data_IF_128122685936
#
_entry.id   IF_128122685936
#
_cell.length_a   1.000
_cell.length_b   1.000
_cell.length_c   1.000
_cell.angle_alpha   90.00
_cell.angle_beta   90.00
_cell.angle_gamma   90.00
#
_symmetry.space_group_name_H-M   'P 1'
#
loop_
_entity.id
_entity.type
_entity.pdbx_description
1 polymer ?
#
# COMPACT_ATOMS: atom_id res chain seq x y z
N UNK A 1 77.29 -38.83 -1.90
CA UNK A 1 76.04 -39.36 -3.24
C UNK A 1 74.76 -38.32 -2.58
N UNK A 2 74.55 -37.20 -2.48
CA UNK A 2 73.50 -36.78 -1.79
C UNK A 2 72.25 -36.48 -2.84
N UNK A 3 71.00 -37.65 -2.94
CA UNK A 3 69.79 -37.41 -4.04
C UNK A 3 69.03 -36.06 -3.83
N UNK A 4 69.08 -34.97 -4.53
CA UNK A 4 67.55 -34.12 -4.43
C UNK A 4 66.68 -34.20 -4.99
N UNK A 5 65.35 -34.75 -4.55
CA UNK A 5 64.36 -34.92 -4.94
C UNK A 5 63.90 -33.49 -5.22
N UNK A 6 63.15 -33.15 -6.58
CA UNK A 6 62.60 -31.54 -6.79
C UNK A 6 60.95 -31.85 -6.52
N UNK A 7 60.07 -31.28 -5.56
CA UNK A 7 59.00 -31.43 -5.93
C UNK A 7 58.10 -30.42 -6.54
N UNK A 8 57.39 -30.80 -7.97
CA UNK A 8 56.70 -29.60 -8.46
C UNK A 8 55.41 -29.82 -8.20
N UNK A 9 55.08 -28.85 -7.54
CA UNK A 9 53.80 -28.32 -6.85
C UNK A 9 53.13 -28.14 -8.04
N UNK A 10 51.92 -28.39 -8.43
CA UNK A 10 51.06 -28.05 -9.72
C UNK A 10 49.75 -27.20 -8.43
N UNK A 11 49.71 -26.19 -8.92
CA UNK A 11 48.61 -24.95 -8.43
C UNK A 11 47.62 -25.16 -9.02
N UNK A 12 46.64 -25.87 -8.76
CA UNK A 12 45.11 -25.82 -9.45
C UNK A 12 44.43 -24.34 -9.02
N UNK A 13 44.45 -23.62 -10.07
CA UNK A 13 43.51 -22.15 -10.00
C UNK A 13 42.57 -22.67 -10.09
N UNK A 14 41.46 -22.83 -9.08
CA UNK A 14 39.97 -22.72 -9.00
C UNK A 14 39.58 -21.74 -9.56
N UNK A 15 39.02 -20.80 -10.86
CA UNK A 15 38.71 -19.93 -11.47
C UNK A 15 36.84 -20.08 -11.25
N UNK A 16 36.30 -19.70 -10.08
CA UNK A 16 35.56 -19.31 -9.56
C UNK A 16 34.83 -18.17 -10.65
N UNK A 17 34.54 -18.39 -11.61
CA UNK A 17 33.35 -17.66 -12.46
C UNK A 17 32.28 -17.08 -11.74
N UNK A 18 32.53 -15.89 -11.83
CA UNK A 18 31.35 -15.22 -10.78
C UNK A 18 30.31 -15.04 -11.88
N UNK A 19 29.32 -15.90 -12.32
CA UNK A 19 28.08 -15.94 -13.33
C UNK A 19 27.50 -14.85 -12.95
N UNK A 20 26.80 -13.47 -13.47
CA UNK A 20 26.17 -12.54 -13.60
C UNK A 20 25.36 -13.28 -12.93
N UNK A 21 24.08 -13.05 -11.66
CA UNK A 21 22.58 -13.66 -11.21
C UNK A 21 22.03 -13.14 -12.29
N UNK A 22 21.51 -13.79 -13.25
CA UNK A 22 20.76 -13.62 -14.20
C UNK A 22 19.23 -13.48 -13.85
N UNK A 23 18.56 -12.17 -13.87
CA UNK A 23 17.53 -11.89 -13.35
C UNK A 23 16.16 -13.09 -14.18
N UNK A 24 15.18 -13.91 -13.55
CA UNK A 24 14.59 -14.41 -13.73
C UNK A 24 13.94 -14.00 -15.28
N UNK A 25 13.62 -14.73 -16.07
CA UNK A 25 12.74 -14.68 -16.53
C UNK A 25 11.20 -15.01 -16.56
N UNK A 26 10.34 -14.41 -16.92
CA UNK A 26 8.93 -14.46 -17.04
C UNK A 26 8.58 -15.75 -17.25
N UNK A 27 8.92 -17.13 -18.21
CA UNK A 27 8.94 -17.93 -18.00
C UNK A 27 9.20 -19.08 -16.83
N UNK A 28 10.39 -18.85 -16.72
CA UNK A 28 10.82 -19.69 -15.61
C UNK A 28 10.28 -19.12 -14.31
N UNK A 29 9.74 -17.80 -13.88
CA UNK A 29 8.54 -17.78 -12.85
C UNK A 29 7.27 -18.50 -12.88
N UNK A 30 6.74 -18.25 -14.26
CA UNK A 30 5.60 -19.42 -14.36
C UNK A 30 5.53 -20.84 -13.86
N UNK A 31 6.96 -21.40 -14.38
CA UNK A 31 7.56 -22.53 -14.58
C UNK A 31 7.44 -23.25 -12.76
N UNK A 32 8.24 -22.08 -12.28
CA UNK A 32 8.71 -22.21 -11.34
C UNK A 32 7.45 -22.54 -10.22
N UNK A 33 6.08 -21.29 -10.33
CA UNK A 33 5.11 -21.28 -9.68
C UNK A 33 4.10 -22.80 -10.02
N UNK A 34 3.92 -23.34 -11.18
CA UNK A 34 3.39 -24.47 -11.56
C UNK A 34 3.88 -25.59 -10.32
N UNK A 35 4.98 -25.79 -10.45
CA UNK A 35 5.40 -26.76 -9.29
C UNK A 35 5.22 -26.36 -7.77
N UNK A 36 5.05 -24.85 -7.25
CA UNK A 36 4.69 -24.57 -6.12
C UNK A 36 3.20 -24.63 -5.41
N UNK A 37 2.48 -24.57 -6.62
CA UNK A 37 0.95 -24.69 -6.69
C UNK A 37 0.10 -23.66 -5.99
N UNK A 38 0.65 -23.27 -4.97
CA UNK A 38 -0.06 -22.53 -3.79
C UNK A 38 1.03 -20.89 -3.48
N UNK A 39 0.14 -20.01 -2.95
CA UNK A 39 0.70 -19.01 -2.00
C UNK A 39 -0.40 -18.16 -1.09
N UNK A 40 0.40 -17.95 -0.07
CA UNK A 40 -0.06 -17.41 1.17
C UNK A 40 -0.11 -16.29 1.45
N UNK A 41 -0.78 -15.47 1.87
CA UNK A 41 -0.94 -14.39 2.42
C UNK A 41 -1.70 -14.35 3.79
N UNK A 42 -0.75 -13.76 4.42
CA UNK A 42 -1.27 -13.73 6.12
C UNK A 42 -1.98 -11.83 6.26
N UNK A 43 -3.02 -11.78 6.27
CA UNK A 43 -3.74 -10.54 6.51
C UNK A 43 -4.56 -10.37 7.04
N UNK A 44 -5.44 -9.31 7.29
CA UNK A 44 -6.80 -9.22 8.06
C UNK A 44 -7.75 -10.26 7.21
N UNK A 45 -8.66 -10.91 7.55
CA UNK A 45 -9.70 -11.74 6.69
C UNK A 45 -10.53 -10.74 5.75
N UNK A 46 -10.48 -9.49 5.89
CA UNK A 46 -11.22 -8.95 5.04
C UNK A 46 -10.59 -8.44 3.74
N UNK A 47 -9.27 -8.80 4.11
CA UNK A 47 -8.32 -7.68 2.94
C UNK A 47 -8.43 -8.57 1.43
N UNK A 48 -8.80 -7.28 0.41
CA UNK A 48 -9.21 -7.17 -0.79
C UNK A 48 -10.29 -8.35 -0.99
N UNK A 49 -11.40 -7.86 -0.19
CA UNK A 49 -12.51 -8.02 -0.29
C UNK A 49 -12.96 -9.76 0.74
N UNK A 50 -12.25 -10.32 1.36
CA UNK A 50 -11.64 -11.30 1.84
C UNK A 50 -11.60 -12.91 0.78
N UNK A 51 -12.76 -13.73 1.68
CA UNK A 51 -12.49 -14.66 1.01
C UNK A 51 -13.06 -14.67 -0.52
N UNK A 52 -14.39 -13.74 -1.06
CA UNK A 52 -15.26 -13.62 -1.81
C UNK A 52 -13.96 -12.94 -2.85
N UNK A 53 -13.15 -12.41 -2.89
CA UNK A 53 -12.16 -11.21 -3.21
C UNK A 53 -11.13 -12.49 -3.48
N UNK A 54 -10.50 -13.33 -2.88
CA UNK A 54 -9.62 -14.21 -3.04
C UNK A 54 -10.12 -14.72 -4.06
N UNK A 55 -10.84 -15.37 -4.10
CA UNK A 55 -11.69 -16.36 -4.76
C UNK A 55 -11.45 -15.86 -6.21
N UNK A 56 -11.82 -14.61 -6.55
CA UNK A 56 -12.24 -13.63 -8.05
C UNK A 56 -10.64 -13.72 -8.43
N UNK A 57 -9.65 -13.22 -7.18
CA UNK A 57 -8.24 -12.71 -7.59
C UNK A 57 -7.63 -14.21 -8.18
N UNK A 58 -8.04 -15.22 -7.54
CA UNK A 58 -7.12 -17.09 -7.74
C UNK A 58 -8.03 -17.00 -9.28
N UNK A 59 -9.71 -16.77 -9.91
CA UNK A 59 -9.82 -17.47 -10.92
C UNK A 59 -9.13 -16.54 -11.96
N UNK A 60 -9.04 -15.06 -11.43
CA UNK A 60 -8.26 -14.52 -12.15
C UNK A 60 -6.66 -14.53 -13.07
N UNK A 61 -6.03 -15.20 -11.59
CA UNK A 61 -4.31 -15.38 -11.85
C UNK A 61 -4.65 -16.91 -12.32
N UNK A 62 -5.18 -17.96 -12.15
CA UNK A 62 -5.27 -18.59 -13.03
C UNK A 62 -5.33 -18.93 -14.12
N UNK A 63 -6.51 -18.08 -14.57
CA UNK A 63 -6.45 -17.79 -16.07
C UNK A 63 -5.67 -17.38 -17.01
N UNK A 64 -5.19 -15.97 -16.06
CA UNK A 64 -4.22 -14.96 -16.78
C UNK A 64 -2.33 -16.02 -17.38
N UNK A 65 -1.98 -16.79 -16.16
CA UNK A 65 -0.96 -17.77 -16.10
C UNK A 65 -1.28 -19.07 -16.64
N UNK A 66 -2.14 -19.81 -17.00
CA UNK A 66 -2.46 -20.88 -16.95
C UNK A 66 -2.37 -21.61 -15.68
N UNK A 67 -2.33 -21.26 -14.85
CA UNK A 67 -2.26 -22.30 -13.47
C UNK A 67 -2.98 -22.55 -13.16
N UNK A 68 -3.18 -23.82 -11.75
CA UNK A 68 -4.24 -24.30 -10.89
C UNK A 68 -3.95 -23.59 -9.22
N UNK A 69 -3.35 -22.59 -8.99
CA UNK A 69 -2.98 -22.03 -7.50
C UNK A 69 -3.91 -22.06 -7.09
N UNK A 70 -3.60 -22.32 -5.58
CA UNK A 70 -4.57 -21.87 -4.56
C UNK A 70 -4.09 -20.78 -3.86
N UNK A 71 -5.06 -19.56 -3.86
CA UNK A 71 -4.45 -18.43 -2.95
C UNK A 71 -5.22 -18.22 -1.86
N UNK A 72 -4.26 -18.70 -0.40
CA UNK A 72 -5.03 -18.79 1.03
C UNK A 72 -4.34 -17.58 1.13
N UNK A 73 -6.07 -17.13 1.89
CA UNK A 73 -6.30 -15.73 2.76
C UNK A 73 -6.30 -16.29 4.03
N UNK A 74 -4.60 -16.12 5.16
CA UNK A 74 -4.71 -16.72 6.26
C UNK A 74 -5.17 -15.58 7.27
N UNK A 75 -6.00 -15.62 8.16
CA UNK A 75 -6.23 -14.47 8.89
C UNK A 75 -5.11 -14.36 10.02
N UNK A 76 -4.73 -12.88 9.76
CA UNK A 76 -3.99 -12.95 10.85
C UNK A 76 -3.94 -11.21 11.94
N UNK A 77 -2.57 -11.13 12.78
CA UNK A 77 -2.89 -9.73 13.29
C UNK A 77 -2.70 -8.29 12.18
N UNK A 78 -2.35 -7.66 12.91
CA UNK A 78 -1.61 -6.08 11.92
C UNK A 78 -0.33 -6.00 11.83
N UNK A 79 -0.58 -5.32 10.02
CA UNK A 79 1.16 -5.13 9.81
C UNK A 79 2.34 -5.32 10.44
N UNK A 80 2.46 -4.42 11.68
CA UNK A 80 3.63 -4.76 12.68
C UNK A 80 4.04 -5.89 13.23
N UNK A 81 2.47 -6.98 13.62
CA UNK A 81 2.76 -8.28 13.74
C UNK A 81 3.23 -8.67 12.76
N UNK A 82 2.66 -8.90 11.85
CA UNK A 82 3.33 -9.88 10.59
C UNK A 82 4.32 -9.67 10.47
N UNK A 83 5.24 -8.42 10.63
CA UNK A 83 6.76 -7.65 10.26
C UNK A 83 7.33 -8.61 10.94
N UNK A 84 7.12 -8.38 12.21
CA UNK A 84 7.84 -8.75 13.40
C UNK A 84 8.13 -10.14 13.89
N UNK A 85 7.06 -10.92 13.37
CA UNK A 85 6.69 -12.10 12.68
C UNK A 85 7.89 -12.51 11.81
N UNK A 86 7.66 -12.39 10.04
CA UNK A 86 8.53 -12.88 9.12
C UNK A 86 9.81 -12.51 9.54
N UNK A 87 10.21 -11.11 10.13
CA UNK A 87 11.55 -10.53 10.38
C UNK A 87 12.15 -11.95 11.65
N UNK A 88 11.37 -12.47 12.84
CA UNK A 88 11.74 -13.56 13.84
C UNK A 88 11.84 -14.84 12.75
N UNK A 89 11.06 -15.14 12.10
CA UNK A 89 11.18 -16.33 11.28
C UNK A 89 12.57 -16.01 10.36
N UNK A 90 12.58 -15.27 9.71
CA UNK A 90 14.15 -15.44 8.71
C UNK A 90 15.19 -15.24 9.47
N UNK A 91 15.39 -14.26 10.96
CA UNK A 91 16.31 -14.82 11.76
C UNK A 91 16.70 -16.04 12.01
N UNK A 92 15.64 -16.69 12.79
CA UNK A 92 15.69 -18.37 13.12
C UNK A 92 15.60 -19.36 11.76
N UNK A 93 16.04 -18.80 10.53
CA UNK A 93 16.69 -19.83 9.71
C UNK A 93 15.16 -20.55 9.03
N UNK A 94 13.84 -20.05 9.66
CA UNK A 94 12.91 -20.72 9.69
C UNK A 94 12.27 -20.04 8.10
N UNK A 95 11.35 -21.19 7.17
CA UNK A 95 10.43 -21.06 6.34
C UNK A 95 8.96 -19.54 6.70
N UNK A 96 9.20 -18.86 6.18
CA UNK A 96 7.96 -17.79 6.30
C UNK A 96 6.55 -18.24 6.47
N UNK A 97 5.78 -18.03 7.76
CA UNK A 97 4.17 -18.16 7.56
C UNK A 97 3.50 -17.24 6.52
N UNK A 98 4.29 -16.48 5.66
CA UNK A 98 3.55 -15.98 4.69
C UNK A 98 4.31 -16.07 3.21
N UNK A 99 3.79 -16.01 2.34
CA UNK A 99 4.68 -15.98 0.89
C UNK A 99 4.75 -14.68 0.63
N UNK A 100 4.06 -13.78 0.98
CA UNK A 100 3.48 -12.30 0.48
C UNK A 100 3.43 -11.65 1.68
N UNK A 101 4.42 -10.80 1.67
CA UNK A 101 4.01 -9.31 2.89
C UNK A 101 3.11 -8.09 2.30
N UNK A 102 2.24 -7.63 3.05
CA UNK A 102 1.20 -6.69 2.66
C UNK A 102 1.77 -5.55 3.92
N UNK A 103 2.58 -4.93 3.98
CA UNK A 103 2.90 -3.20 4.77
C UNK A 103 2.27 -1.66 3.80
N UNK A 104 2.44 -1.63 4.56
CA UNK A 104 2.76 0.05 5.04
C UNK A 104 3.47 0.77 4.66
N UNK A 105 3.62 1.98 4.25
CA UNK A 105 5.11 2.82 4.19
C UNK A 105 5.89 2.40 5.25
N UNK A 106 5.83 2.49 6.75
CA UNK A 106 6.60 2.43 8.21
C UNK A 106 6.63 0.89 8.11
N UNK A 107 6.17 -0.09 8.03
CA UNK A 107 6.16 -1.20 8.03
C UNK A 107 7.11 -1.93 6.68
N UNK A 108 7.03 -1.46 5.43
CA UNK A 108 7.89 -1.66 4.74
C UNK A 108 9.53 -1.06 4.86
N UNK A 109 9.54 -0.22 4.91
CA UNK A 109 11.04 0.60 5.92
C UNK A 109 11.44 -0.31 6.54
N UNK A 110 11.23 -0.82 7.68
CA UNK A 110 11.23 -2.04 8.42
C UNK A 110 12.24 -2.94 8.22
N UNK A 111 11.17 -3.63 6.73
CA UNK A 111 11.29 -4.70 5.88
C UNK A 111 12.43 -4.69 5.31
N UNK A 112 12.54 -3.60 4.55
CA UNK A 112 13.63 -2.75 4.01
C UNK A 112 15.30 -2.85 4.73
N UNK A 113 15.15 -2.30 5.81
CA UNK A 113 16.25 -1.90 6.85
C UNK A 113 16.79 -3.06 6.89
N UNK A 114 15.69 -4.25 7.49
CA UNK A 114 16.26 -5.65 7.98
C UNK A 114 16.56 -6.71 6.30
N UNK A 115 16.87 -6.21 5.24
CA UNK A 115 16.80 -6.73 4.32
C UNK A 115 15.98 -7.95 4.13
N UNK A 116 14.49 -8.42 4.46
CA UNK A 116 13.62 -9.36 5.10
C UNK A 116 13.25 -9.55 3.31
N UNK A 117 13.26 -8.68 2.35
CA UNK A 117 12.46 -8.89 0.62
C UNK A 117 13.47 -9.43 0.02
N UNK A 118 13.04 -10.16 -0.90
CA UNK A 118 13.60 -10.70 -2.07
C UNK A 118 13.63 -9.33 -2.91
N UNK A 119 15.15 -9.16 -3.75
CA UNK A 119 15.09 -8.34 -4.44
C UNK A 119 14.55 -8.94 -6.19
N UNK A 120 13.76 -8.37 -6.92
CA UNK A 120 12.88 -8.81 -7.89
C UNK A 120 13.07 -7.65 -9.21
N UNK A 121 14.08 -7.94 -10.37
CA UNK A 121 13.46 -6.95 -11.44
C UNK A 121 12.52 -6.98 -12.02
N UNK A 122 11.21 -6.24 -11.38
CA UNK A 122 9.94 -6.12 -11.65
C UNK A 122 9.51 -5.92 -13.04
N UNK A 123 9.98 -4.34 -13.23
CA UNK A 123 9.59 -3.77 -14.24
C UNK A 123 10.62 -4.40 -15.62
N UNK A 124 11.79 -5.08 -15.11
CA UNK A 124 12.38 -5.61 -16.80
C UNK A 124 12.20 -6.98 -16.53
N UNK A 125 11.51 -7.59 -15.33
CA UNK A 125 10.61 -9.09 -15.93
C UNK A 125 8.77 -9.10 -15.86
N UNK A 126 8.27 -8.31 -15.83
CA UNK A 126 6.81 -8.15 -15.98
C UNK A 126 6.65 -7.08 -16.99
N UNK A 127 6.26 -7.22 -17.88
CA UNK A 127 5.96 -6.06 -19.28
C UNK A 127 4.61 -5.22 -18.53
N UNK A 128 3.50 -6.03 -18.05
CA UNK A 128 2.88 -4.58 -17.16
C UNK A 128 3.08 -3.79 -16.32
N UNK A 129 4.35 -4.45 -15.55
CA UNK A 129 4.73 -3.38 -14.11
C UNK A 129 5.77 -2.34 -14.57
N UNK A 130 5.64 -0.99 -14.23
CA UNK A 130 6.24 0.13 -14.89
C UNK A 130 7.56 0.60 -13.37
N UNK A 131 8.25 1.28 -13.63
CA UNK A 131 9.51 1.60 -13.20
C UNK A 131 8.52 2.47 -11.40
N UNK A 132 7.43 3.30 -11.97
CA UNK A 132 6.68 4.37 -10.76
C UNK A 132 6.11 3.16 -10.07
N UNK A 133 5.90 1.70 -9.94
CA UNK A 133 5.03 1.34 -9.14
C UNK A 133 6.06 0.41 -8.27
N UNK A 134 7.56 0.48 -8.74
CA UNK A 134 8.23 0.29 -7.56
C UNK A 134 8.56 0.88 -6.43
N UNK A 135 7.76 0.76 -5.23
CA UNK A 135 7.74 1.94 -4.52
C UNK A 135 8.98 1.78 -3.37
N UNK A 136 9.45 0.37 -2.91
CA UNK A 136 11.11 0.42 -2.56
C UNK A 136 11.71 -0.32 -3.99
N UNK A 137 12.81 0.14 -4.45
CA UNK A 137 12.96 -0.54 -5.64
C UNK A 137 13.29 -2.17 -5.97
N UNK A 138 13.46 -2.85 -6.77
CA UNK A 138 12.99 -4.38 -6.77
C UNK A 138 12.64 -5.04 -5.76
N UNK A 139 12.22 -4.63 -4.43
CA UNK A 139 11.87 -4.78 -3.75
C UNK A 139 9.88 -5.20 -3.55
N UNK A 140 8.97 -3.80 -3.66
CA UNK A 140 8.02 -3.95 -3.31
C UNK A 140 7.17 -3.53 -4.83
N UNK A 141 5.92 -3.56 -4.93
CA UNK A 141 5.16 -2.92 -5.66
C UNK A 141 4.24 -2.34 -5.28
N UNK A 142 3.66 -1.45 -5.58
CA UNK A 142 2.34 -0.23 -4.70
C UNK A 142 1.32 -1.41 -5.40
N UNK A 143 0.07 -1.61 -4.47
CA UNK A 143 -0.78 -2.57 -4.53
C UNK A 143 -2.06 -1.78 -4.50
N UNK A 144 -2.34 -0.53 -3.96
CA UNK A 144 -3.10 0.80 -3.45
C UNK A 144 -2.50 1.47 -2.90
N UNK A 145 -3.13 3.02 -2.92
CA UNK A 145 -2.78 3.82 -1.76
C UNK A 145 -4.07 4.71 -1.63
N UNK A 146 -3.91 5.06 -0.53
CA UNK A 146 -4.68 5.80 0.93
C UNK A 146 -4.78 6.93 0.37
N UNK A 147 -5.97 7.78 -0.34
CA UNK A 147 -5.68 9.17 -0.43
C UNK A 147 -6.12 10.04 0.66
N UNK A 148 -5.27 10.78 1.65
CA UNK A 148 -5.98 11.85 2.77
C UNK A 148 -6.50 12.80 2.19
N UNK A 149 -7.50 13.25 3.00
CA UNK A 149 -8.36 14.53 2.90
C UNK A 149 -9.28 14.45 3.27
N UNK A 150 -10.01 15.77 3.83
CA UNK A 150 -11.27 16.49 3.99
C UNK A 150 -12.25 15.61 3.33
N UNK A 151 -13.60 15.20 4.26
CA UNK A 151 -14.68 14.50 3.97
C UNK A 151 -15.56 15.35 4.49
N UNK A 152 -17.05 15.58 3.93
CA UNK A 152 -17.83 16.63 4.40
C UNK A 152 -19.26 16.21 3.95
N UNK A 153 -20.61 16.80 5.00
CA UNK A 153 -21.69 16.09 4.32
C UNK A 153 -21.80 17.26 3.14
N UNK A 154 -22.83 17.18 2.34
CA UNK A 154 -22.79 17.56 1.38
C UNK A 154 -24.47 18.09 1.77
N UNK A 155 -25.19 17.87 2.12
CA UNK A 155 -26.11 18.60 2.80
C UNK A 155 -26.18 19.47 3.70
N UNK A 156 -25.20 19.71 4.59
CA UNK A 156 -24.65 20.50 5.43
C UNK A 156 -24.07 21.49 5.31
N UNK A 157 -23.23 21.14 3.94
CA UNK A 157 -21.86 22.07 3.40
C UNK A 157 -22.08 21.99 2.22
N UNK A 158 -22.79 23.21 1.26
CA UNK A 158 -22.35 23.72 0.21
C UNK A 158 -21.47 23.21 -0.69
N UNK A 159 -20.65 22.66 -1.65
CA UNK A 159 -19.64 22.64 -2.25
C UNK A 159 -18.83 23.37 -2.73
N UNK A 160 -19.51 24.95 -2.69
CA UNK A 160 -18.81 26.15 -3.05
C UNK A 160 -18.32 26.83 -1.66
N UNK A 161 -18.79 26.81 -0.13
CA UNK A 161 -18.16 26.33 0.79
C UNK A 161 -17.69 25.58 1.70
N UNK A 162 -17.70 24.40 0.98
CA UNK A 162 -16.44 23.22 1.16
C UNK A 162 -15.03 24.00 1.76
N UNK A 163 -14.42 23.43 2.41
CA UNK A 163 -12.82 23.93 2.53
C UNK A 163 -12.19 23.18 1.69
N UNK A 164 -11.58 23.72 0.52
CA UNK A 164 -10.64 23.45 -0.66
C UNK A 164 -9.16 22.51 -0.02
N UNK A 165 -8.47 23.14 1.11
CA UNK A 165 -7.22 23.00 1.77
C UNK A 165 -7.02 22.89 3.14
N UNK A 166 -6.46 21.83 3.96
CA UNK A 166 -6.39 22.02 5.31
C UNK A 166 -6.06 23.11 5.84
N UNK A 167 -5.27 24.15 5.44
CA UNK A 167 -5.63 25.55 6.06
C UNK A 167 -7.14 26.81 5.86
N UNK A 168 -8.13 26.11 5.22
CA UNK A 168 -9.36 26.40 5.11
C UNK A 168 -10.01 26.44 6.46
N UNK A 169 -9.49 25.41 6.75
CA UNK A 169 -10.30 24.53 7.71
C UNK A 169 -10.02 25.58 9.38
N UNK A 170 -8.72 26.10 9.49
CA UNK A 170 -8.35 27.30 10.46
C UNK A 170 -8.17 28.52 10.27
N UNK A 171 -8.84 28.74 8.60
CA UNK A 171 -8.75 30.55 7.87
C UNK A 171 -10.12 31.24 9.45
N UNK A 172 -9.43 32.32 9.72
CA UNK A 172 -10.46 33.67 10.46
C UNK A 172 -11.82 34.01 9.70
N UNK A 173 -11.71 33.39 8.50
CA UNK A 173 -12.69 34.41 7.41
C UNK A 173 -14.02 32.97 7.59
N UNK A 174 -13.13 31.89 7.81
CA UNK A 174 -14.33 30.23 7.06
C UNK A 174 -14.26 29.93 8.49
N UNK A 175 -13.82 29.40 9.23
CA UNK A 175 -13.75 28.94 10.34
C UNK A 175 -14.59 29.27 11.56
N UNK A 176 -15.33 30.07 11.45
CA UNK A 176 -16.22 30.11 12.27
C UNK A 176 -17.75 29.43 11.82
N UNK A 177 -17.66 29.64 10.90
CA UNK A 177 -18.96 28.50 9.94
C UNK A 177 -18.84 27.02 10.51
N UNK A 178 -17.78 26.71 11.05
CA UNK A 178 -17.75 25.25 11.56
C UNK A 178 -16.98 25.03 12.71
N UNK A 179 -16.97 25.86 13.99
CA UNK A 179 -16.26 25.83 15.03
C UNK A 179 -17.67 25.47 16.00
N UNK A 180 -16.39 24.03 16.38
CA UNK A 180 -17.05 22.52 17.47
C UNK A 180 -18.05 21.88 16.50
N UNK A 181 -17.63 21.63 15.16
CA UNK A 181 -18.39 20.96 14.04
C UNK A 181 -17.18 20.23 13.64
N UNK A 182 -16.07 20.28 13.79
CA UNK A 182 -15.20 19.39 13.21
C UNK A 182 -14.89 18.42 13.76
N UNK A 183 -15.16 16.95 13.00
CA UNK A 183 -14.38 15.70 13.67
C UNK A 183 -12.74 15.88 13.45
N UNK A 184 -11.95 15.45 14.08
CA UNK A 184 -10.54 15.04 14.11
C UNK A 184 -10.45 13.80 13.84
N UNK A 185 -9.30 13.14 13.21
CA UNK A 185 -9.07 12.25 13.25
C UNK A 185 -8.58 11.46 14.50
N UNK A 186 -9.12 10.42 15.28
CA UNK A 186 -8.40 9.59 16.21
C UNK A 186 -6.73 9.99 16.07
N UNK A 187 -6.54 9.11 14.97
CA UNK A 187 -5.01 9.06 14.79
C UNK A 187 -3.79 11.18 14.63
N UNK A 188 -2.94 10.94 14.57
CA UNK A 188 -1.75 11.90 13.93
C UNK A 188 -1.42 11.54 12.94
N UNK A 189 -1.11 10.13 11.70
CA UNK A 189 -0.61 9.93 11.13
C UNK A 189 -0.45 11.13 9.46
N UNK A 190 -2.03 11.55 9.46
CA UNK A 190 -1.70 12.87 8.27
C UNK A 190 -0.99 14.03 9.15
N UNK A 191 -1.04 14.29 10.35
CA UNK A 191 0.08 15.48 10.31
C UNK A 191 0.84 15.28 10.45
N UNK A 192 1.73 14.30 10.86
CA UNK A 192 3.05 13.79 10.53
C UNK A 192 3.28 13.69 9.12
N UNK A 193 2.56 13.02 8.02
CA UNK A 193 2.94 13.69 6.54
C UNK A 193 3.07 14.46 6.56
N UNK A 194 2.22 15.74 6.88
CA UNK A 194 1.89 17.13 5.98
C UNK A 194 3.39 17.81 6.58
N UNK A 195 3.94 17.27 8.30
CA UNK A 195 5.09 18.08 8.40
C UNK A 195 5.99 18.00 8.00
N UNK A 196 6.16 16.44 6.77
CA UNK A 196 7.21 16.37 6.07
C UNK A 196 7.56 17.42 4.88
N UNK A 197 6.54 18.17 4.53
CA UNK A 197 5.88 19.00 3.60
C UNK A 197 5.88 20.78 4.12
N UNK A 198 4.55 20.80 5.51
CA UNK A 198 4.96 22.39 6.00
C UNK A 198 6.35 22.72 6.77
N UNK A 199 7.00 21.49 7.14
CA UNK A 199 7.51 21.58 8.24
C UNK A 199 6.90 21.59 9.58
N UNK A 200 7.81 21.29 10.45
CA UNK A 200 7.17 21.15 12.29
C UNK A 200 6.38 22.26 12.42
N UNK A 201 7.11 23.13 12.78
CA UNK A 201 6.72 24.86 13.50
C UNK A 201 5.04 25.02 12.68
N UNK A 202 4.98 25.21 11.53
CA UNK A 202 3.56 24.91 10.60
C UNK A 202 2.61 24.15 10.86
N UNK A 203 2.73 23.08 11.02
CA UNK A 203 2.10 22.44 11.76
C UNK A 203 1.50 21.70 13.02
N UNK A 204 2.32 22.40 14.12
CA UNK A 204 2.22 22.91 15.58
C UNK A 204 1.39 23.90 15.53
N UNK A 205 1.96 24.86 15.04
CA UNK A 205 0.74 25.98 14.94
C UNK A 205 -0.53 25.89 14.00
N UNK A 206 -0.36 24.81 13.25
CA UNK A 206 -1.69 24.69 12.68
C UNK A 206 -2.65 23.63 13.79
N UNK A 207 -2.25 23.04 14.31
CA UNK A 207 -2.42 22.28 15.09
C UNK A 207 -3.24 22.29 16.04
N UNK A 208 -2.73 23.98 16.46
CA UNK A 208 -3.03 24.52 17.86
C UNK A 208 -4.30 25.16 17.58
N UNK A 209 -4.67 25.64 16.10
CA UNK A 209 -5.59 26.97 15.59
C UNK A 209 -6.77 25.31 15.26
N UNK A 210 -6.71 24.43 14.69
CA UNK A 210 -7.27 23.37 14.24
C UNK A 210 -8.12 23.22 15.77
N UNK A 211 -7.36 22.18 17.32
CA UNK A 211 -7.56 22.21 18.24
C UNK A 211 -8.90 22.84 18.44
N UNK A 212 -9.03 23.66 18.85
CA UNK A 212 -10.31 24.62 19.35
C UNK A 212 -11.50 24.12 18.61
N UNK A 213 -11.32 24.75 17.32
CA UNK A 213 -12.54 24.48 16.64
C UNK A 213 -13.14 23.22 16.55
N UNK A 214 -12.80 22.02 16.86
CA UNK A 214 -12.92 20.67 17.01
C UNK A 214 -14.16 20.23 17.65
N UNK A 215 -15.23 19.76 17.36
CA UNK A 215 -16.22 19.15 18.00
C UNK A 215 -16.07 18.04 18.65
N UNK A 216 -15.29 17.04 18.22
CA UNK A 216 -15.07 15.90 18.33
C UNK A 216 -14.27 14.65 17.90
N UNK A 217 -13.59 13.36 18.32
CA UNK A 217 -12.44 12.51 17.38
C UNK A 217 -13.43 11.33 16.98
N UNK A 218 -13.03 11.17 15.53
CA UNK A 218 -13.14 10.45 15.00
C UNK A 218 -12.14 9.08 14.68
N UNK A 219 -12.66 7.60 14.54
CA UNK A 219 -11.72 6.74 13.67
C UNK A 219 -12.35 6.07 13.02
N UNK A 220 -11.27 5.63 11.92
CA UNK A 220 -11.26 5.05 11.03
C UNK A 220 -12.68 3.83 10.97
N UNK A 221 -14.46 4.13 10.18
CA UNK A 221 -14.80 3.28 10.03
C UNK A 221 -15.83 3.93 10.50
N UNK A 222 -16.30 5.01 11.43
CA UNK A 222 -16.81 5.81 11.89
C UNK A 222 -17.92 7.09 10.70
N UNK A 223 -17.60 7.02 10.10
CA UNK A 223 -18.09 8.24 8.74
C UNK A 223 -19.52 7.93 8.42
N UNK A 224 -19.64 7.34 9.13
CA UNK A 224 -21.63 7.23 9.23
C UNK A 224 -22.12 8.61 10.16
N UNK A 225 -21.31 9.13 11.09
CA UNK A 225 -21.17 10.44 12.24
C UNK A 225 -21.56 11.80 11.12
N UNK A 226 -20.39 11.65 9.92
CA UNK A 226 -20.27 12.63 8.77
C UNK A 226 -21.36 12.37 8.01
N UNK A 227 -21.89 11.35 7.58
CA UNK A 227 -23.24 11.20 7.04
C UNK A 227 -24.31 11.51 7.68
N UNK A 228 -24.64 11.33 8.66
CA UNK A 228 -26.08 11.88 9.70
C UNK A 228 -25.82 13.17 9.57
N UNK A 229 -24.82 14.01 9.50
CA UNK A 229 -24.67 15.50 9.79
C UNK A 229 -24.39 15.73 11.43
N UNK A 230 -24.04 15.02 11.97
CA UNK A 230 -23.68 15.35 13.68
C UNK A 230 -22.40 16.03 13.74
N UNK A 231 -21.06 15.55 12.61
CA UNK A 231 -20.03 16.14 12.54
C UNK A 231 -20.16 16.84 10.86
N UNK A 232 -20.39 17.98 10.26
CA UNK A 232 -20.71 18.49 8.81
C UNK A 232 -19.11 17.87 8.40
N UNK A 233 -18.25 17.87 9.05
CA UNK A 233 -16.61 17.84 8.78
C UNK A 233 -15.67 16.93 9.18
N UNK A 234 -15.12 16.11 8.67
CA UNK A 234 -14.15 15.53 9.28
C UNK A 234 -12.65 16.38 8.74
N UNK A 235 -12.11 16.97 9.50
CA UNK A 235 -10.51 17.63 9.10
C UNK A 235 -9.53 16.59 8.19
N UNK A 236 -9.99 15.33 8.12
CA UNK A 236 -8.86 14.45 7.31
C UNK A 236 -9.25 12.90 7.64
N UNK A 237 -9.06 12.06 6.70
CA UNK A 237 -9.22 10.55 6.80
C UNK A 237 -8.12 9.70 5.77
N UNK A 238 -7.25 8.79 6.14
CA UNK A 238 -6.27 8.14 5.22
C UNK A 238 -7.45 7.74 4.29
N UNK A 239 -8.60 7.48 4.34
CA UNK A 239 -9.46 7.00 2.64
C UNK A 239 -10.35 7.53 2.63
N UNK A 240 -9.45 8.72 2.44
CA UNK A 240 -10.81 9.91 1.80
C UNK A 240 -11.89 9.76 0.64
N UNK A 241 -11.46 8.88 -0.37
CA UNK A 241 -11.73 8.69 -1.78
C UNK A 241 -12.78 7.71 -1.21
N UNK A 242 -11.96 6.75 -0.75
CA UNK A 242 -12.40 5.25 -0.59
C UNK A 242 -14.09 5.43 0.30
N UNK A 243 -14.20 5.95 1.37
CA UNK A 243 -15.08 6.56 2.35
C UNK A 243 -16.01 7.29 1.42
N UNK A 244 -15.89 8.22 0.65
CA UNK A 244 -16.46 9.42 -0.43
C UNK A 244 -17.36 7.90 -0.85
N UNK A 245 -16.83 7.27 -1.82
CA UNK A 245 -17.27 6.21 -2.89
C UNK A 245 -18.21 5.59 -2.17
N UNK A 246 -17.99 4.72 -1.20
CA UNK A 246 -18.37 3.60 -0.35
C UNK A 246 -19.65 4.39 0.10
N UNK A 247 -20.01 5.25 0.22
CA UNK A 247 -21.26 6.16 1.26
C UNK A 247 -22.11 6.56 0.17
N UNK A 248 -21.51 7.00 -1.15
CA UNK A 248 -22.18 7.81 -2.02
C UNK A 248 -22.80 6.17 -2.89
N UNK A 249 -22.55 5.13 -3.13
CA UNK A 249 -22.81 3.65 -3.35
C UNK A 249 -23.96 4.11 -2.42
N UNK A 250 -23.74 4.18 -1.24
CA UNK A 250 -25.73 3.57 -0.72
C UNK A 250 -26.37 5.14 -0.55
N UNK A 251 -25.82 5.90 -1.33
CA UNK A 251 -27.33 7.28 -1.36
C UNK A 251 -26.83 7.98 -0.33
N UNK A 252 -25.51 7.88 0.76
CA UNK A 252 -25.34 9.24 1.59
C UNK A 252 -24.85 10.36 0.77
N UNK A 253 -24.85 11.45 0.96
CA UNK A 253 -24.40 12.99 1.19
C UNK A 253 -23.02 13.22 1.41
N UNK A 254 -21.99 11.80 1.33
CA UNK A 254 -20.81 12.35 1.60
C UNK A 254 -19.89 13.01 0.22
N UNK A 255 -19.01 14.15 0.46
CA UNK A 255 -18.22 14.42 -0.82
C UNK A 255 -17.09 14.77 0.47
N UNK A 256 -15.85 14.07 -0.27
CA UNK A 256 -14.60 14.13 -0.11
C UNK A 256 -13.53 15.08 -0.76
N UNK A 257 -12.64 15.93 -0.11
CA UNK A 257 -11.43 16.40 -1.46
C UNK A 257 -9.88 15.78 -1.23
N UNK A 258 -10.17 14.84 -1.85
CA UNK A 258 -8.42 13.58 -1.68
C UNK A 258 -7.56 14.41 -2.85
N UNK A 259 -6.85 15.16 -1.74
CA UNK A 259 -5.76 15.46 -2.53
C UNK A 259 -5.82 17.40 -1.85
N UNK A 260 -6.62 17.72 -0.44
CA UNK A 260 -6.11 18.58 -0.29
C UNK A 260 -5.18 18.95 0.10
N UNK A 261 -4.77 20.57 0.25
CA UNK A 261 -3.14 20.87 -0.28
C UNK A 261 -2.98 20.82 1.32
N UNK A 262 -1.61 20.27 1.48
CA UNK A 262 -0.45 19.36 0.24
C UNK A 262 -1.70 18.01 0.28
N UNK A 263 -1.30 17.45 -0.63
CA UNK A 263 -2.06 15.90 -1.09
C UNK A 263 -1.13 14.95 -1.02
N UNK A 264 -1.09 14.09 -0.12
CA UNK A 264 -0.70 13.39 0.85
C UNK A 264 -1.58 11.98 0.82
N UNK A 265 -0.57 10.53 0.53
CA UNK A 265 -1.39 9.25 0.74
C UNK A 265 -0.41 8.49 1.81
N UNK A 266 -1.38 7.15 1.88
CA UNK A 266 -0.34 5.82 2.65
C UNK A 266 -0.16 5.34 1.47
N UNK A 267 0.95 4.26 0.89
CA UNK A 267 0.98 3.25 -0.03
C UNK A 267 0.71 1.97 1.09
N UNK A 268 0.26 1.35 0.25
CA UNK A 268 0.03 -0.22 0.71
C UNK A 268 1.02 -1.18 -0.30
N UNK A 269 1.57 -1.40 0.01
CA UNK A 269 2.94 -2.34 -0.91
C UNK A 269 2.78 -3.79 -0.94
N UNK A 270 2.53 -4.70 -1.61
CA UNK A 270 3.67 -6.00 -1.47
C UNK A 270 4.63 -6.08 -2.20
N UNK A 271 5.43 -7.03 -1.66
CA UNK A 271 7.13 -7.50 -1.09
C UNK A 271 6.78 -9.04 -0.66
N UNK A 272 7.83 -9.62 -1.69
CA UNK A 272 7.76 -11.59 -1.35
C UNK A 272 9.26 -11.68 0.24
N UNK A 273 9.26 -12.46 1.00
CA UNK A 273 9.91 -12.25 2.17
C UNK A 273 11.30 -13.11 1.50
N UNK A 274 12.42 -13.22 1.90
CA UNK A 274 13.55 -13.54 1.62
C UNK A 274 13.38 -15.27 1.73
N UNK A 275 12.80 -15.72 2.49
CA UNK A 275 12.58 -17.12 3.33
C UNK A 275 10.72 -17.23 3.03
N UNK A 276 10.55 -16.76 1.82
CA UNK A 276 8.74 -17.07 1.36
C UNK A 276 9.43 -19.10 1.12
N UNK A 277 7.90 -19.28 1.19
CA UNK A 277 8.24 -21.19 0.81
C UNK A 277 7.71 -21.62 -0.70
N UNK A 278 7.22 -20.30 -1.18
CA UNK A 278 6.41 -20.93 -2.82
C UNK A 278 7.08 -19.21 -3.38
N UNK A 279 7.99 -18.35 -3.27
CA UNK A 279 8.85 -17.84 -4.06
C UNK A 279 8.27 -17.47 -5.24
N UNK A 280 8.42 -18.27 -5.98
CA UNK A 280 7.63 -17.69 -7.89
C UNK A 280 6.54 -17.52 -7.98
N UNK A 281 5.83 -18.51 -6.87
CA UNK A 281 3.97 -17.70 -7.25
C UNK A 281 4.32 -16.82 -6.32
N UNK A 282 4.67 -15.91 -5.17
CA UNK A 282 4.75 -14.92 -4.64
C UNK A 282 5.03 -13.71 -5.68
N UNK A 283 6.17 -13.68 -6.20
CA UNK A 283 6.65 -13.12 -7.34
C UNK A 283 5.25 -12.95 -8.80
N UNK A 284 5.24 -14.09 -9.05
CA UNK A 284 3.98 -13.93 -9.70
C UNK A 284 2.82 -13.18 -9.42
N UNK A 285 2.32 -13.53 -8.15
CA UNK A 285 1.28 -13.10 -7.54
C UNK A 285 1.06 -11.48 -6.90
N UNK A 286 2.22 -10.96 -6.78
CA UNK A 286 2.72 -9.57 -6.68
C UNK A 286 2.93 -8.87 -7.95
N UNK A 287 3.02 -9.30 -9.08
CA UNK A 287 3.20 -8.39 -10.51
C UNK A 287 1.63 -8.80 -10.47
N UNK A 288 1.07 -9.66 -10.41
CA UNK A 288 -0.44 -9.94 -10.84
C UNK A 288 -1.57 -8.64 -10.38
N UNK A 289 -1.18 -8.35 -9.25
CA UNK A 289 -1.89 -7.42 -8.23
C UNK A 289 -1.84 -5.64 -9.01
N UNK A 290 -0.77 -5.74 -9.22
CA UNK A 290 -0.31 -4.49 -10.52
C UNK A 290 -1.51 -4.44 -12.18
N UNK A 291 -1.83 -5.68 -11.95
CA UNK A 291 -2.97 -5.64 -13.41
C UNK A 291 -4.28 -5.05 -13.66
N UNK A 292 -4.87 -4.22 -14.35
CA UNK A 292 -6.40 -4.08 -14.33
C UNK A 292 -6.94 -4.94 -13.70
N UNK A 293 -6.66 -6.35 -14.33
CA UNK A 293 -7.75 -7.09 -13.49
C UNK A 293 -7.85 -7.62 -12.46
N UNK A 294 -7.09 -7.47 -11.67
CA UNK A 294 -6.41 -7.70 -10.28
C UNK A 294 -7.08 -6.35 -9.27
N UNK A 295 -6.89 -5.24 -10.13
CA UNK A 295 -7.01 -3.65 -9.94
C UNK A 295 -8.65 -3.97 -9.76
N UNK A 296 -9.64 -4.58 -10.47
CA UNK A 296 -10.91 -4.28 -10.38
C UNK A 296 -11.78 -5.10 -9.32
N UNK A 297 -11.05 -6.33 -8.90
CA UNK A 297 -11.34 -6.74 -7.64
C UNK A 297 -11.16 -6.03 -6.44
N UNK A 298 -9.82 -5.34 -6.41
CA UNK A 298 -10.03 -4.31 -4.59
C UNK A 298 -10.93 -3.52 -5.06
N UNK A 299 -11.09 -3.04 -6.35
CA UNK A 299 -12.05 -1.30 -6.05
C UNK A 299 -13.70 -1.96 -6.33
N UNK A 300 -13.86 -3.30 -6.58
CA UNK A 300 -15.15 -3.87 -6.01
C UNK A 300 -15.60 -3.77 -4.56
N UNK A 301 -14.67 -4.62 -4.16
CA UNK A 301 -14.76 -4.83 -2.83
C UNK A 301 -14.22 -3.78 -1.46
N UNK A 302 -13.60 -2.95 -1.96
CA UNK A 302 -12.59 -2.29 -0.93
C UNK A 302 -12.48 -0.70 -1.84
N UNK A 303 -13.15 -0.40 -2.55
CA UNK A 303 -13.04 1.05 -3.42
C UNK A 303 -11.46 1.32 -2.76
N UNK A 304 -10.76 0.56 -3.53
CA UNK A 304 -8.96 1.19 -3.32
C UNK A 304 -8.64 0.56 -4.64
N UNK A 305 -7.64 1.21 -4.79
CA UNK A 305 -6.69 1.30 -5.96
C UNK A 305 -5.56 1.83 -6.30
N UNK A 306 -4.92 1.13 -6.93
CA UNK A 306 -3.42 1.56 -7.49
C UNK A 306 -3.42 2.72 -8.74
N UNK A 307 -3.49 3.99 -8.28
CA UNK A 307 -3.61 5.42 -8.96
C UNK A 307 -2.46 5.34 -10.26
N UNK A 308 -1.62 4.18 -9.97
CA UNK A 308 -0.13 3.94 -11.33
C UNK A 308 -0.67 2.81 -12.34
N UNK A 309 -1.98 2.17 -11.82
CA UNK A 309 -2.97 1.23 -13.04
C UNK A 309 -3.85 2.17 -14.16
N UNK A 310 -3.63 2.29 -15.17
CA UNK A 310 -4.32 2.40 -16.13
C UNK A 310 -5.74 2.41 -16.10
N UNK A 311 -6.85 3.02 -15.72
CA UNK A 311 -8.40 2.58 -15.81
C UNK A 311 -8.69 2.23 -14.87
N UNK A 312 -8.14 2.46 -13.67
CA UNK A 312 -8.48 2.39 -11.99
C UNK A 312 -9.60 3.69 -11.83
N UNK A 313 -10.59 3.51 -10.87
CA UNK A 313 -10.67 4.61 -10.04
C UNK A 313 -9.98 5.79 -10.06
N UNK A 314 -8.55 5.31 -8.71
CA UNK A 314 -7.99 6.36 -8.25
C UNK A 314 -7.18 6.93 -9.21
N UNK A 315 -6.83 6.26 -10.72
CA UNK A 315 -6.05 6.68 -11.94
C UNK A 315 -6.95 7.98 -12.50
N UNK A 316 -8.18 7.48 -13.06
CA UNK A 316 -9.19 8.22 -13.19
C UNK A 316 -9.64 9.80 -12.20
N UNK A 317 -9.30 9.68 -10.67
CA UNK A 317 -9.64 10.51 -10.01
C UNK A 317 -8.92 11.60 -10.16
N UNK A 318 -7.39 11.04 -9.83
CA UNK A 318 -5.86 11.52 -9.46
C UNK A 318 -6.01 12.44 -11.44
N UNK A 319 -5.91 12.08 -12.43
CA UNK A 319 -6.08 11.88 -14.05
C UNK A 319 -6.84 13.40 -13.97
N UNK A 320 -7.90 13.28 -13.85
CA UNK A 320 -9.53 14.32 -13.65
C UNK A 320 -9.16 15.50 -12.84
N UNK A 321 -8.77 15.55 -11.68
CA UNK A 321 -8.37 16.25 -10.55
C UNK A 321 -7.02 16.96 -10.58
N UNK A 322 -6.26 16.62 -11.76
CA UNK A 322 -4.49 16.66 -11.61
C UNK A 322 -4.15 16.80 -10.69
N UNK A 323 -4.44 15.82 -9.63
CA UNK A 323 -3.70 15.93 -8.36
C UNK A 323 -2.43 15.54 -8.53
N UNK A 324 -1.52 16.08 -7.58
CA UNK A 324 0.15 15.96 -7.51
C UNK A 324 0.57 15.81 -6.06
N UNK A 325 0.61 14.14 -5.93
CA UNK A 325 1.18 13.77 -4.31
C UNK A 325 2.38 14.48 -4.30
N UNK A 326 2.20 14.86 -2.82
CA UNK A 326 3.94 15.28 -2.17
C UNK A 326 4.02 14.39 -1.10
N UNK A 327 4.84 13.72 -1.45
CA UNK A 327 5.65 12.24 -0.55
C UNK A 327 6.91 13.44 -0.17
N UNK A 328 6.22 12.97 1.19
CA UNK A 328 7.51 13.49 2.47
C UNK A 328 9.03 12.61 1.78
#
# INVERSE_FOLDING_TARGET
MRKTVAAFGVCLTIIVGAYPLQAQSLEQIIAGAKKEGEVTLVASASTFGGKKGFAELEAGFNKRFGLKHKLNLAPGPSFPQVAARVLTELKSGAKSSTDLYLGSDGTMSDMHREKALQKVNWSGTFPWVTKEMEIVPQETLLVYASFHGIIYNSNSIPKEKAPKSYEDLVDPALSPTWAGKIAIPAYIHWLVRVSGIWGKEKVLSYARKLAPLAGGRLRQGEEERIVSGEFPIMASTGGALEAMWKWRAKGAPLAGLAGSTPATSSYYQLGVPRNSAHPDSAKLFVAFMSTREAQAVIEKYDWRSSYLVDGTLMAKYVKANKIKLQDP
#
